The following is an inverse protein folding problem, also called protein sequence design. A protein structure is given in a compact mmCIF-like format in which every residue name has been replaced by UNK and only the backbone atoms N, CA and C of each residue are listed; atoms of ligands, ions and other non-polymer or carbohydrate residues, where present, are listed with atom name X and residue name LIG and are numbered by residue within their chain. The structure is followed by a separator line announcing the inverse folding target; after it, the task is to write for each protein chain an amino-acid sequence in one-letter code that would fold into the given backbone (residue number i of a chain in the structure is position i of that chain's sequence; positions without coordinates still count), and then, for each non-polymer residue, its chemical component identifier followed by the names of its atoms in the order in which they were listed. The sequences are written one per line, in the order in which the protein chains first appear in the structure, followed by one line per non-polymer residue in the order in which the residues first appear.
data_IF_224623997287
#
_entry.id   IF_224623997287
#
_cell.length_a   1.000
_cell.length_b   1.000
_cell.length_c   1.000
_cell.angle_alpha   90.00
_cell.angle_beta   90.00
_cell.angle_gamma   90.00
#
_symmetry.space_group_name_H-M   'P 1'
#
loop_
_entity.id
_entity.type
_entity.pdbx_description
1 polymer ?
#
# COMPACT_ATOMS: atom_id res chain seq x y z
N UNK A 1 -1.40 16.77 -30.98
CA UNK A 1 -2.41 16.14 -30.14
C UNK A 1 -2.38 15.07 -29.51
N UNK A 2 -1.44 14.71 -28.84
CA UNK A 2 -1.06 13.58 -28.04
C UNK A 2 -2.63 12.77 -27.34
N UNK A 3 -1.99 11.63 -28.07
CA UNK A 3 -3.31 10.40 -27.65
C UNK A 3 -2.61 9.86 -26.26
N UNK A 4 -3.39 10.40 -25.11
CA UNK A 4 -3.46 9.60 -24.14
C UNK A 4 -3.74 7.80 -23.73
N UNK A 5 -3.24 7.44 -23.38
CA UNK A 5 -3.55 5.93 -23.64
C UNK A 5 -3.88 5.38 -22.04
N UNK A 6 -5.09 4.76 -22.20
CA UNK A 6 -5.93 4.62 -20.43
C UNK A 6 -5.40 3.07 -20.23
N UNK A 7 -4.28 3.36 -19.95
CA UNK A 7 -3.36 2.06 -19.42
C UNK A 7 -3.60 1.91 -18.10
N UNK A 8 -3.92 1.07 -17.50
CA UNK A 8 -3.99 0.95 -15.50
C UNK A 8 -2.75 0.77 -15.40
N UNK A 9 -2.63 2.08 -14.21
CA UNK A 9 -1.71 2.08 -13.40
C UNK A 9 -1.06 0.76 -12.58
N UNK A 10 0.36 0.54 -12.15
CA UNK A 10 0.63 -0.21 -11.42
C UNK A 10 0.13 -0.72 -10.26
N UNK A 11 0.33 0.84 -9.48
CA UNK A 11 -0.28 0.89 -8.30
C UNK A 11 -1.61 2.14 -8.27
N UNK A 12 -2.46 1.52 -7.13
CA UNK A 12 -3.47 2.88 -7.26
C UNK A 12 -3.82 2.68 -5.39
N UNK A 13 -3.76 3.77 -4.61
CA UNK A 13 -3.98 4.18 -3.38
C UNK A 13 -5.65 4.10 -3.55
N UNK A 14 -5.79 3.35 -2.20
CA UNK A 14 -7.33 3.34 -1.66
C UNK A 14 -6.97 3.35 0.06
N UNK A 15 -8.32 3.91 0.21
CA UNK A 15 -8.47 4.28 1.60
C UNK A 15 -10.33 4.33 1.80
N UNK A 16 -10.46 4.30 2.62
CA UNK A 16 -12.16 4.83 3.42
C UNK A 16 -12.19 6.28 3.27
N UNK A 17 -13.57 6.49 2.47
CA UNK A 17 -13.96 7.91 1.95
C UNK A 17 -14.36 8.62 3.30
N UNK A 18 -15.45 7.40 4.17
CA UNK A 18 -16.23 8.25 4.86
C UNK A 18 -14.81 7.59 6.71
N UNK A 19 -14.96 9.08 7.06
CA UNK A 19 -14.16 9.10 7.99
C UNK A 19 -14.97 9.61 9.69
N UNK A 20 -14.97 8.44 10.13
CA UNK A 20 -15.73 8.16 11.50
C UNK A 20 -15.00 7.96 12.91
N UNK A 21 -13.78 7.99 12.82
CA UNK A 21 -12.57 7.78 13.57
C UNK A 21 -12.55 6.50 13.85
N UNK A 22 -13.06 5.64 13.29
CA UNK A 22 -13.11 3.95 13.41
C UNK A 22 -11.52 3.87 12.91
N UNK A 23 -11.51 2.24 13.41
CA UNK A 23 -10.13 1.61 13.05
C UNK A 23 -10.32 1.44 11.52
N UNK A 24 -10.98 1.76 10.88
CA UNK A 24 -11.27 1.67 9.23
C UNK A 24 -10.47 3.27 8.72
N UNK A 25 -10.76 4.04 9.04
CA UNK A 25 -10.11 5.39 8.96
C UNK A 25 -8.69 5.17 8.50
N UNK A 26 -8.08 4.89 9.21
CA UNK A 26 -6.47 4.58 9.31
C UNK A 26 -5.97 3.64 8.76
N UNK A 27 -7.11 3.01 7.94
CA UNK A 27 -6.67 1.84 6.82
C UNK A 27 -6.31 2.30 5.90
N UNK A 28 -5.23 2.38 4.72
CA UNK A 28 -4.78 1.92 3.75
C UNK A 28 -4.61 0.90 2.87
N UNK A 29 -4.39 1.52 1.84
CA UNK A 29 -4.46 0.02 0.40
C UNK A 29 -4.10 0.39 -0.25
N UNK A 30 -3.51 -0.85 -1.43
CA UNK A 30 -3.03 -0.47 -2.34
C UNK A 30 -3.31 -1.37 -3.41
N UNK A 31 -4.08 -0.87 -4.71
CA UNK A 31 -4.20 -2.22 -5.76
C UNK A 31 -3.30 -2.17 -6.74
N UNK A 32 -2.77 -3.64 -6.34
CA UNK A 32 -1.30 -3.67 -7.89
C UNK A 32 -2.31 -4.05 -9.15
N UNK A 33 -2.12 -3.77 -10.42
CA UNK A 33 -2.75 -3.74 -11.35
C UNK A 33 -4.10 -4.34 -11.45
N UNK A 34 -4.82 -3.95 -10.47
CA UNK A 34 -6.33 -4.71 -10.55
C UNK A 34 -6.94 -5.48 -9.91
N UNK A 35 -5.75 -6.39 -9.68
CA UNK A 35 -5.86 -8.21 -9.59
C UNK A 35 -5.23 -8.50 -8.14
N UNK A 36 -4.47 -7.64 -7.44
CA UNK A 36 -4.06 -7.87 -5.93
C UNK A 36 -4.40 -6.86 -4.82
N UNK A 37 -4.48 -6.97 -3.90
CA UNK A 37 -4.32 -6.32 -2.68
C UNK A 37 -4.03 -6.30 -1.76
N UNK A 38 -3.16 -5.18 -1.38
CA UNK A 38 -1.50 -5.06 -0.38
C UNK A 38 -2.51 -4.35 0.19
N UNK A 39 -2.43 -3.91 2.40
CA UNK A 39 -3.08 -3.04 3.23
C UNK A 39 -1.61 -2.94 3.55
N UNK A 40 -1.11 -1.49 3.66
CA UNK A 40 -0.56 -0.68 4.52
C UNK A 40 -1.22 -0.38 5.79
N UNK A 41 -0.36 -1.03 7.15
CA UNK A 41 -0.31 -0.48 8.48
C UNK A 41 1.11 0.05 8.94
N UNK A 42 0.55 1.41 9.62
CA UNK A 42 1.71 2.21 10.17
C UNK A 42 2.07 1.18 11.79
N UNK A 43 2.69 0.76 12.12
CA UNK A 43 3.03 0.03 13.44
C UNK A 43 2.86 0.84 14.31
N UNK A 44 3.16 1.67 14.48
CA UNK A 44 3.14 2.86 15.81
C UNK A 44 1.70 3.12 15.96
N UNK A 45 0.85 3.00 14.92
CA UNK A 45 -0.50 3.24 15.32
C UNK A 45 -1.46 1.88 15.39
N UNK A 46 -0.85 0.59 15.29
CA UNK A 46 -1.52 -0.41 14.97
C UNK A 46 -1.14 -1.38 15.73
N UNK A 47 -0.74 -1.42 17.19
CA UNK A 47 0.16 -2.30 18.28
C UNK A 47 -0.14 -3.87 18.40
N UNK A 48 -1.45 -4.29 17.89
CA UNK A 48 -2.23 -5.33 18.90
C UNK A 48 -2.76 -5.49 17.04
N UNK A 49 -1.99 -5.39 16.22
CA UNK A 49 -2.74 -6.39 14.82
C UNK A 49 -2.46 -8.14 14.49
N UNK A 50 -2.94 -8.92 14.40
CA UNK A 50 -2.45 -10.12 14.30
C UNK A 50 -2.24 -10.52 12.38
N UNK A 51 -1.13 -10.94 12.01
CA UNK A 51 -0.78 -11.38 10.72
C UNK A 51 -0.66 -12.74 10.76
N UNK A 52 -1.78 -12.92 10.71
CA UNK A 52 -1.74 -14.44 10.76
C UNK A 52 -1.71 -15.10 9.27
N UNK A 53 -0.45 -15.79 8.79
CA UNK A 53 -0.12 -16.51 7.68
C UNK A 53 0.01 -15.70 6.39
N UNK A 54 -0.26 -14.37 6.79
CA UNK A 54 0.19 -13.14 5.18
C UNK A 54 1.01 -12.98 4.76
N UNK A 55 1.72 -13.48 3.54
CA UNK A 55 2.43 -12.83 2.73
C UNK A 55 2.96 -11.10 3.14
N UNK A 56 3.77 -10.45 3.58
CA UNK A 56 3.99 -9.72 3.74
C UNK A 56 5.30 -9.03 4.06
N UNK A 57 5.67 -7.85 4.12
CA UNK A 57 7.09 -7.25 4.45
C UNK A 57 7.01 -5.95 5.26
N UNK A 58 8.11 -5.83 6.22
CA UNK A 58 8.20 -4.45 6.78
C UNK A 58 8.98 -3.76 6.54
N UNK A 59 8.72 -2.13 6.16
CA UNK A 59 9.77 -0.99 5.51
C UNK A 59 9.80 0.06 6.95
N UNK A 60 10.52 0.95 7.12
CA UNK A 60 10.42 1.60 7.84
C UNK A 60 10.70 3.53 6.85
N UNK A 61 10.03 4.34 7.36
CA UNK A 61 10.40 6.04 7.11
C UNK A 61 10.20 6.74 7.99
N UNK A 62 11.86 7.65 8.19
CA UNK A 62 11.84 8.31 8.95
C UNK A 62 11.83 8.51 10.56
N UNK A 63 11.55 6.96 10.87
CA UNK A 63 11.46 6.22 12.18
C UNK A 63 10.26 5.67 12.20
N UNK A 64 9.21 5.82 11.48
CA UNK A 64 7.81 4.85 11.54
C UNK A 64 8.09 3.54 10.71
N UNK A 65 7.82 2.75 11.46
CA UNK A 65 7.58 1.39 11.44
C UNK A 65 6.19 1.02 10.29
N UNK A 66 6.09 0.67 9.04
CA UNK A 66 5.05 0.11 7.93
C UNK A 66 5.33 -1.24 7.65
N UNK A 67 4.04 -1.93 7.87
CA UNK A 67 4.29 -3.20 7.36
C UNK A 67 2.89 -3.64 6.05
N UNK A 68 3.79 -3.61 4.77
CA UNK A 68 2.32 -4.45 3.53
C UNK A 68 2.60 -4.99 3.62
N UNK A 69 1.37 -5.67 3.66
CA UNK A 69 0.68 -7.26 3.82
C UNK A 69 -0.25 -7.50 2.73
N UNK A 70 -0.55 -8.34 2.05
CA UNK A 70 -1.23 -8.93 1.21
C UNK A 70 -2.86 -9.34 1.65
N UNK A 71 -4.14 -8.64 1.56
CA UNK A 71 -5.18 -9.36 1.75
C UNK A 71 -5.55 -10.33 0.48
N UNK A 72 -5.08 -9.88 -0.76
CA UNK A 72 -5.27 -10.98 -2.11
C UNK A 72 -3.79 -11.15 -2.62
N UNK A 73 -3.79 -11.99 -3.10
CA UNK A 73 -2.31 -12.19 -3.87
C UNK A 73 -2.39 -12.42 -5.09
N UNK A 74 -2.52 -11.90 -5.98
CA UNK A 74 -2.47 -12.64 -7.39
C UNK A 74 -1.51 -12.18 -8.44
N UNK A 75 -0.31 -11.96 -7.55
CA UNK A 75 1.43 -11.71 -8.51
C UNK A 75 1.62 -13.13 -9.48
N UNK A 76 1.36 -14.27 -8.97
CA UNK A 76 1.49 -15.33 -9.59
C UNK A 76 0.89 -15.36 -10.87
N UNK A 77 -0.48 -14.97 -10.97
CA UNK A 77 -0.78 -15.21 -12.17
C UNK A 77 -0.49 -14.21 -13.11
N UNK A 78 0.35 -13.26 -13.01
CA UNK A 78 0.98 -12.02 -13.30
C UNK A 78 2.93 -12.29 -14.06
N UNK A 79 3.08 -13.49 -13.36
CA UNK A 79 4.09 -14.13 -13.67
C UNK A 79 5.26 -12.87 -12.46
N UNK A 80 4.92 -12.55 -11.64
CA UNK A 80 5.63 -11.70 -10.55
C UNK A 80 5.70 -12.52 -9.44
N UNK A 81 6.65 -11.37 -8.88
CA UNK A 81 7.68 -11.95 -7.74
C UNK A 81 6.95 -11.58 -6.18
N UNK A 82 5.85 -11.97 -5.41
CA UNK A 82 5.07 -10.95 -4.88
C UNK A 82 6.12 -10.41 -3.72
N UNK A 83 7.61 -10.44 -3.40
CA UNK A 83 8.08 -10.15 -2.58
C UNK A 83 8.70 -8.69 -3.31
N UNK A 84 9.11 -8.99 -4.30
CA UNK A 84 9.32 -8.26 -5.27
C UNK A 84 8.65 -6.83 -5.59
N UNK A 85 7.34 -7.22 -5.79
CA UNK A 85 6.09 -6.68 -5.78
C UNK A 85 5.45 -5.41 -4.61
N UNK A 86 5.74 -6.15 -3.41
CA UNK A 86 6.20 -5.55 -2.38
C UNK A 86 7.16 -4.30 -2.11
N UNK A 87 8.11 -4.77 -2.26
CA UNK A 87 9.01 -3.79 -2.68
C UNK A 87 8.76 -2.25 -3.60
N UNK A 88 8.08 -2.79 -4.92
CA UNK A 88 7.83 -1.33 -5.57
C UNK A 88 7.06 -1.32 -5.13
N UNK A 89 5.90 -1.80 -4.25
CA UNK A 89 4.50 -0.83 -3.47
C UNK A 89 5.27 0.09 -2.70
N UNK A 90 6.07 -0.68 -1.75
CA UNK A 90 6.63 0.59 -0.62
C UNK A 90 7.49 1.69 -1.57
N UNK A 91 8.07 1.13 -2.20
CA UNK A 91 8.89 2.88 -3.05
C UNK A 91 7.66 3.43 -3.96
N UNK A 92 6.82 2.95 -4.24
CA UNK A 92 5.83 4.16 -4.92
C UNK A 92 4.76 4.61 -3.79
N UNK A 93 4.51 4.11 -2.28
CA UNK A 93 4.24 4.36 -1.44
C UNK A 93 5.17 5.54 -0.31
N UNK A 94 6.40 5.54 -0.47
CA UNK A 94 6.78 6.18 -0.06
C UNK A 94 7.03 7.29 -0.97
N UNK A 95 7.34 7.41 -2.01
CA UNK A 95 6.73 8.99 -2.75
C UNK A 95 5.55 9.48 -2.21
N UNK A 96 4.53 8.93 -2.30
CA UNK A 96 2.69 9.36 -1.42
C UNK A 96 3.45 10.15 -0.39
N UNK A 97 4.73 9.18 0.70
CA UNK A 97 4.45 9.84 2.32
C UNK A 97 5.69 11.13 2.16
N UNK A 98 6.13 11.03 1.09
CA UNK A 98 7.21 12.63 1.20
C UNK A 98 6.52 13.22 0.10
N UNK A 99 5.72 13.66 -0.44
CA UNK A 99 4.60 14.54 -1.33
C UNK A 99 3.64 14.57 -0.41
N UNK A 100 3.02 14.18 0.37
CA UNK A 100 2.08 14.15 2.06
C UNK A 100 2.87 15.60 3.34
N UNK A 101 4.25 14.84 3.52
CA UNK A 101 5.01 15.78 3.94
C UNK A 101 5.31 17.37 3.71
N UNK A 102 5.71 17.00 2.10
CA UNK A 102 5.93 18.37 1.42
C UNK A 102 4.70 19.80 1.38
N UNK A 103 3.44 18.51 1.30
CA UNK A 103 2.22 19.58 1.91
C UNK A 103 1.56 20.61 3.05
N UNK A 104 2.98 19.28 4.23
CA UNK A 104 2.11 20.21 5.68
C UNK A 104 3.36 21.50 6.37
N UNK A 105 4.05 21.48 5.41
CA UNK A 105 4.80 23.15 5.26
C UNK A 105 4.42 24.34 4.07
#
# INVERSE_FOLDING_TARGET
MTIEDLILPEFIFGEFPIKDDSFNDQRQFIIHKGTSLIEVLAQDEFTNVVFDDKTGKQYSYFGEDFTLFYQTNNTAASGQNEMEVLDRAWEWYREYLIWEDTQED
#
